data_IF_165988230588
#
_entry.id   IF_165988230588
#
_cell.length_a   1.000
_cell.length_b   1.000
_cell.length_c   1.000
_cell.angle_alpha   90.00
_cell.angle_beta   90.00
_cell.angle_gamma   90.00
#
_symmetry.space_group_name_H-M   'P 1'
#
loop_
_entity.id
_entity.type
_entity.pdbx_description
1 polymer ?
#
# COMPACT_ATOMS: atom_id res chain seq x y z
N UNK A 1 4.68 28.18 -4.87
CA UNK A 1 4.79 27.15 -4.43
C UNK A 1 4.20 26.13 -4.92
N UNK A 2 4.86 24.87 -4.92
CA UNK A 2 3.95 23.36 -5.34
C UNK A 2 3.15 23.25 -5.02
N UNK A 3 1.72 22.64 -5.31
CA UNK A 3 0.92 22.60 -4.75
C UNK A 3 1.55 20.92 -4.20
N UNK A 4 0.67 20.33 -2.60
CA UNK A 4 1.29 18.90 -2.39
C UNK A 4 0.25 18.04 -2.59
N UNK A 5 0.70 16.88 -2.94
CA UNK A 5 -0.40 15.95 -3.47
C UNK A 5 -0.42 14.14 -2.58
N UNK A 6 -0.93 14.27 -1.97
CA UNK A 6 -1.16 12.71 -1.20
C UNK A 6 -1.77 11.74 -1.65
N UNK A 7 -0.81 10.97 -2.46
CA UNK A 7 -1.22 9.45 -3.12
C UNK A 7 -1.74 8.25 -2.20
N UNK A 8 -3.08 8.01 -2.37
CA UNK A 8 -3.29 7.11 -1.63
C UNK A 8 -3.64 5.44 -2.48
N UNK A 9 -3.09 4.72 -2.07
CA UNK A 9 -2.74 3.52 -3.13
C UNK A 9 -2.62 2.26 -1.92
N UNK A 10 -3.06 1.16 -2.20
CA UNK A 10 -2.01 -0.23 -1.92
C UNK A 10 -0.71 -0.65 -2.41
N UNK A 11 -0.11 -0.09 -1.71
CA UNK A 11 1.67 -0.92 -1.78
C UNK A 11 2.07 -2.09 -0.74
N UNK A 12 1.17 -1.95 0.54
CA UNK A 12 2.31 -2.92 1.60
C UNK A 12 2.27 -4.09 1.31
N UNK A 13 1.28 -4.53 0.13
CA UNK A 13 0.87 -5.85 -0.02
C UNK A 13 2.18 -6.17 -1.06
N UNK A 14 3.00 -7.47 -0.65
CA UNK A 14 4.06 -7.90 -1.67
C UNK A 14 3.69 -8.35 -2.98
N UNK A 15 2.98 -7.31 -4.00
CA UNK A 15 2.73 -7.29 -5.71
C UNK A 15 3.45 -6.40 -6.14
N UNK A 16 4.38 -6.72 -6.82
CA UNK A 16 5.27 -5.91 -7.79
C UNK A 16 4.34 -4.85 -8.85
N UNK A 17 3.46 -5.19 -9.18
CA UNK A 17 2.26 -4.73 -10.01
C UNK A 17 1.53 -3.35 -8.86
N UNK A 18 1.34 -3.84 -7.68
CA UNK A 18 1.11 -2.64 -6.90
C UNK A 18 2.20 -1.77 -6.51
N UNK A 19 3.29 -2.08 -6.42
CA UNK A 19 4.13 -0.71 -6.04
C UNK A 19 4.82 -0.53 -7.21
N UNK A 20 4.78 -1.02 -8.35
CA UNK A 20 5.39 -0.43 -9.31
C UNK A 20 4.41 0.47 -9.85
N UNK A 21 3.00 0.22 -10.37
CA UNK A 21 1.64 0.98 -10.43
C UNK A 21 2.31 2.59 -9.53
N UNK A 22 2.33 2.07 -8.11
CA UNK A 22 2.50 3.72 -6.86
C UNK A 22 3.36 4.09 -7.34
N UNK A 23 5.08 3.60 -7.71
CA UNK A 23 5.99 4.44 -8.10
C UNK A 23 5.88 5.16 -9.51
N UNK A 24 5.42 4.44 -10.47
CA UNK A 24 4.84 5.48 -11.51
C UNK A 24 3.99 6.55 -11.15
N UNK A 25 3.19 6.33 -10.54
CA UNK A 25 2.22 7.63 -10.69
C UNK A 25 2.55 8.51 -9.53
N UNK A 26 3.34 8.43 -8.86
CA UNK A 26 3.79 9.30 -8.12
C UNK A 26 4.94 10.24 -9.14
N UNK A 27 5.91 9.29 -10.34
CA UNK A 27 6.65 9.66 -11.14
C UNK A 27 5.82 10.50 -11.84
N UNK A 28 4.41 10.70 -12.23
CA UNK A 28 3.84 11.31 -13.43
C UNK A 28 3.48 12.74 -12.59
N UNK A 29 2.94 12.00 -10.97
CA UNK A 29 2.66 13.99 -10.24
C UNK A 29 4.07 14.23 -10.27
N UNK A 30 4.75 14.08 -9.86
CA UNK A 30 6.04 15.04 -9.96
C UNK A 30 6.50 15.78 -11.28
N UNK A 31 6.18 15.08 -12.65
CA UNK A 31 6.69 15.66 -13.68
C UNK A 31 5.90 16.77 -14.30
N UNK A 32 3.97 16.22 -13.69
CA UNK A 32 3.09 17.48 -13.88
C UNK A 32 3.98 18.66 -12.85
N UNK A 33 4.95 18.60 -11.94
CA UNK A 33 5.05 19.71 -11.28
C UNK A 33 4.55 19.65 -10.22
N UNK A 34 4.10 18.74 -9.34
CA UNK A 34 3.50 18.59 -8.05
C UNK A 34 4.35 17.61 -7.17
N UNK A 35 4.14 18.41 -5.60
CA UNK A 35 4.94 17.47 -4.55
C UNK A 35 4.51 16.11 -3.92
N UNK A 36 4.63 15.23 -4.42
CA UNK A 36 3.98 13.82 -4.04
C UNK A 36 4.46 13.19 -2.75
N UNK A 37 3.03 12.81 -2.27
CA UNK A 37 3.77 11.73 -0.74
C UNK A 37 2.81 10.76 -1.31
N UNK A 38 3.09 9.79 -0.73
CA UNK A 38 2.57 8.82 -0.50
C UNK A 38 2.18 8.01 0.98
N UNK A 39 0.88 7.82 0.96
CA UNK A 39 0.54 7.68 2.18
C UNK A 39 0.60 6.48 2.61
N UNK A 40 1.57 6.17 3.90
CA UNK A 40 1.98 4.92 4.48
C UNK A 40 1.44 4.63 5.39
N UNK A 41 0.39 3.76 4.64
CA UNK A 41 -1.16 3.32 5.37
C UNK A 41 -1.02 1.70 5.88
N UNK A 42 -1.01 0.53 6.69
CA UNK A 42 -0.87 -1.21 6.59
C UNK A 42 -2.03 -1.36 6.47
N UNK A 43 -2.66 -1.44 5.41
CA UNK A 43 -3.78 -2.25 5.25
C UNK A 43 -4.37 -3.82 5.81
N UNK A 44 -3.44 -4.12 6.24
CA UNK A 44 -3.31 -5.86 6.62
C UNK A 44 -3.16 -5.77 8.12
N UNK A 45 -2.82 -5.01 8.83
CA UNK A 45 -2.44 -5.12 10.33
C UNK A 45 -3.56 -4.01 11.15
N UNK A 46 -4.65 -3.16 10.73
CA UNK A 46 -4.89 -2.74 10.63
C UNK A 46 -6.67 -3.41 11.52
N UNK A 47 -7.82 -2.45 11.89
CA UNK A 47 -9.26 -3.02 12.12
C UNK A 47 -9.86 -3.67 11.04
N UNK A 48 -9.66 -3.74 9.76
CA UNK A 48 -10.07 -3.71 8.21
C UNK A 48 -9.50 -5.69 8.65
N UNK A 49 -8.30 -5.97 9.10
CA UNK A 49 -7.88 -7.41 8.80
C UNK A 49 -8.56 -8.04 10.29
N UNK A 50 -8.75 -7.67 11.29
CA UNK A 50 -9.93 -8.11 12.70
C UNK A 50 -11.12 -8.20 12.30
N UNK A 51 -11.80 -7.42 11.31
CA UNK A 51 -13.55 -7.23 11.01
C UNK A 51 -13.87 -8.28 9.99
N UNK A 52 -13.21 -8.81 9.05
CA UNK A 52 -13.08 -9.29 7.93
C UNK A 52 -12.57 -11.16 8.45
N UNK A 53 -12.06 -10.73 9.49
CA UNK A 53 -11.26 -12.63 10.31
C UNK A 53 -10.95 -13.19 9.22
N UNK A 54 -9.70 -13.41 8.83
CA UNK A 54 -8.34 -14.58 8.60
C UNK A 54 -8.96 -15.60 9.18
N UNK A 55 -9.80 -16.33 8.64
CA UNK A 55 -9.57 -17.39 10.08
C UNK A 55 -8.69 -18.25 9.33
N UNK A 56 -7.80 -18.95 10.47
CA UNK A 56 -6.61 -19.61 10.78
C UNK A 56 -6.33 -20.35 9.88
N UNK A 57 -5.24 -20.04 9.17
CA UNK A 57 -4.67 -20.96 7.87
C UNK A 57 -4.65 -22.91 8.69
N UNK A 58 -5.10 -23.32 8.17
CA UNK A 58 -5.10 -25.10 8.27
C UNK A 58 -3.90 -25.76 8.19
N UNK A 59 -3.53 -26.65 9.25
CA UNK A 59 -2.00 -26.93 9.44
C UNK A 59 -1.06 -27.65 8.19
N UNK A 60 -2.06 -27.88 7.34
CA UNK A 60 -1.46 -28.83 5.58
C UNK A 60 -1.31 -27.45 5.13
N UNK A 61 -1.80 -26.21 5.13
CA UNK A 61 -1.45 -25.14 4.61
C UNK A 61 0.28 -24.49 5.46
N UNK A 62 0.14 -24.77 6.78
CA UNK A 62 1.42 -24.60 7.00
C UNK A 62 2.61 -24.96 6.46
N UNK A 63 2.59 -26.23 6.36
CA UNK A 63 3.77 -26.92 5.74
C UNK A 63 4.03 -26.12 4.25
N UNK A 64 3.02 -26.32 3.44
CA UNK A 64 3.12 -25.68 1.73
C UNK A 64 3.67 -23.86 1.83
N UNK A 65 2.91 -23.30 3.14
CA UNK A 65 3.53 -22.26 3.29
C UNK A 65 5.08 -21.88 4.27
N UNK A 66 5.50 -23.21 4.64
CA UNK A 66 6.96 -22.79 5.18
C UNK A 66 7.70 -23.73 3.59
N UNK A 67 7.05 -24.14 2.86
CA UNK A 67 8.42 -24.36 1.95
C UNK A 67 8.46 -23.11 0.70
N UNK A 68 7.23 -22.33 0.84
CA UNK A 68 7.41 -20.80 -0.17
C UNK A 68 7.62 -19.76 0.63
N UNK A 69 7.87 -19.85 2.05
CA UNK A 69 8.07 -18.88 2.94
C UNK A 69 9.53 -17.92 2.64
N UNK A 70 10.18 -18.78 2.06
CA UNK A 70 11.78 -18.61 1.72
C UNK A 70 12.11 -17.73 0.33
N UNK A 71 10.93 -17.96 -0.52
CA UNK A 71 10.92 -17.34 -2.05
C UNK A 71 10.19 -15.83 -1.48
N UNK A 72 8.78 -15.55 -0.89
CA UNK A 72 8.13 -15.13 -0.75
C UNK A 72 8.91 -13.85 0.65
N UNK A 73 9.82 -14.13 1.42
CA UNK A 73 10.64 -12.99 2.28
C UNK A 73 11.75 -12.64 1.44
N UNK A 74 12.04 -13.37 0.43
CA UNK A 74 13.66 -12.40 -0.54
C UNK A 74 12.43 -11.15 -1.22
N UNK A 75 11.09 -12.10 -2.02
CA UNK A 75 10.63 -10.82 -2.55
C UNK A 75 10.14 -9.82 -1.85
N UNK A 76 9.27 -9.92 -0.98
CA UNK A 76 9.22 -8.76 0.07
C UNK A 76 10.46 -8.13 0.93
N UNK A 77 11.56 -8.29 0.97
CA UNK A 77 12.73 -7.64 1.34
C UNK A 77 12.68 -6.51 -0.12
N UNK A 78 12.79 -7.13 -1.23
CA UNK A 78 13.40 -6.42 -2.61
C UNK A 78 12.22 -5.40 -2.54
N UNK A 79 11.00 -6.05 -2.79
CA UNK A 79 9.91 -4.58 -3.02
C UNK A 79 9.98 -3.92 -1.43
N UNK A 80 10.58 -4.05 -0.27
CA UNK A 80 10.51 -3.16 1.10
C UNK A 80 11.75 -1.62 0.60
N UNK A 81 12.94 -2.96 0.12
CA UNK A 81 13.77 -1.79 0.06
C UNK A 81 13.58 -1.24 -0.97
N UNK A 82 12.95 -1.52 -2.45
CA UNK A 82 12.25 -0.81 -3.42
C UNK A 82 11.48 0.79 -3.31
N UNK A 83 10.41 0.19 -2.57
CA UNK A 83 9.55 1.16 -1.97
C UNK A 83 10.48 2.01 -1.05
N UNK A 84 11.22 1.76 -0.10
CA UNK A 84 12.08 2.96 0.77
C UNK A 84 13.16 3.91 0.06
N UNK A 85 13.73 3.51 -1.02
CA UNK A 85 14.40 3.92 -1.57
C UNK A 85 13.48 5.09 -2.63
N UNK A 86 12.59 4.75 -3.31
CA UNK A 86 12.10 5.30 -4.85
C UNK A 86 10.40 6.11 -4.26
N UNK A 87 9.86 5.45 -3.40
CA UNK A 87 9.06 6.24 -2.65
C UNK A 87 9.06 7.22 -1.50
N UNK A 88 8.29 8.57 -1.96
CA UNK A 88 8.03 9.57 -1.02
C UNK A 88 7.16 9.13 0.15
N UNK A 89 7.24 8.16 0.78
CA UNK A 89 6.73 8.19 2.05
C UNK A 89 6.13 8.99 3.08
N UNK A 90 5.00 8.91 3.27
CA UNK A 90 4.40 9.86 4.80
C UNK A 90 5.19 8.83 5.58
N UNK A 91 5.28 9.70 7.42
CA UNK A 91 4.77 8.79 8.43
C UNK A 91 4.13 7.59 8.29
N UNK A 92 4.51 5.92 8.86
CA UNK A 92 3.91 5.09 9.52
C UNK A 92 2.26 5.34 9.63
N UNK A 93 0.85 5.15 9.87
CA UNK A 93 -0.17 5.43 10.56
C UNK A 93 -0.39 3.35 10.41
N UNK A 94 -0.90 3.02 11.44
CA UNK A 94 -1.84 1.82 11.53
C UNK A 94 -3.14 2.19 11.44
N UNK A 95 -3.70 3.49 12.14
CA UNK A 95 -4.72 3.53 12.48
C UNK A 95 -5.72 4.83 11.37
N UNK A 96 -6.72 4.97 11.11
CA UNK A 96 -7.23 5.79 9.89
C UNK A 96 -7.49 7.25 10.47
N UNK A 97 -8.25 6.95 11.63
CA UNK A 97 -8.46 8.20 12.68
C UNK A 97 -7.23 9.62 12.71
N UNK A 98 -5.73 8.70 12.67
CA UNK A 98 -4.46 9.35 13.27
C UNK A 98 -3.87 9.82 11.59
N UNK A 99 -4.48 9.48 11.01
CA UNK A 99 -4.31 10.12 8.98
C UNK A 99 -5.10 11.69 9.61
N UNK A 100 -6.04 11.45 9.32
CA UNK A 100 -7.34 12.72 9.76
C UNK A 100 -6.51 13.46 10.54
N UNK A 101 -5.97 13.42 11.56
CA UNK A 101 -5.70 14.68 12.68
C UNK A 101 -4.01 14.65 12.04
N UNK A 102 -3.47 14.21 11.74
CA UNK A 102 -2.19 14.31 10.96
C UNK A 102 -1.93 14.92 9.48
N UNK A 103 -3.00 14.17 8.49
CA UNK A 103 -2.78 14.62 7.20
C UNK A 103 -3.60 15.35 6.63
N UNK A 104 -4.64 15.93 7.37
CA UNK A 104 -6.09 16.31 6.86
C UNK A 104 -6.40 17.06 5.92
N UNK A 105 -5.16 18.01 6.55
CA UNK A 105 -5.24 19.63 6.45
C UNK A 105 -4.13 20.44 5.75
N UNK A 106 -2.84 19.17 5.25
CA UNK A 106 -1.61 19.36 4.94
C UNK A 106 -1.33 19.62 3.49
N UNK A 107 -2.46 18.90 2.94
CA UNK A 107 -2.45 18.73 1.18
C UNK A 107 -3.13 19.44 0.62
N UNK A 108 -2.91 20.11 -0.77
CA UNK A 108 -3.93 20.64 -1.62
C UNK A 108 -4.77 19.23 -2.47
N UNK A 109 -4.39 18.02 -2.67
CA UNK A 109 -5.11 17.36 -3.36
C UNK A 109 -4.68 16.19 -2.55
N UNK A 110 -6.01 14.81 -2.85
CA UNK A 110 -5.59 13.89 -2.36
C UNK A 110 -6.12 12.63 -3.93
N UNK A 111 -4.93 11.87 -4.29
CA UNK A 111 -5.64 10.76 -5.40
C UNK A 111 -5.40 9.55 -4.73
N UNK A 112 -6.66 8.97 -5.27
CA UNK A 112 -6.98 7.67 -4.51
C UNK A 112 -7.21 6.89 -5.66
N UNK A 113 -5.93 5.95 -5.86
CA UNK A 113 -6.11 4.58 -6.64
C UNK A 113 -6.55 3.37 -6.10
N UNK A 114 -7.12 2.98 -6.25
CA UNK A 114 -7.92 1.72 -6.05
C UNK A 114 -7.61 0.38 -6.95
N UNK A 115 -7.00 -0.49 -6.84
CA UNK A 115 -6.86 -1.24 -7.85
C UNK A 115 -7.48 -2.55 -7.64
N UNK A 116 -8.17 -2.49 -6.49
CA UNK A 116 -8.92 -3.91 -6.33
C UNK A 116 -10.66 -3.32 -6.10
N UNK A 117 -11.22 -2.67 -6.84
CA UNK A 117 -12.74 -2.14 -6.73
C UNK A 117 -13.62 -2.80 -7.29
N UNK A 118 -13.68 -3.39 -8.31
CA UNK A 118 -14.33 -3.87 -9.13
C UNK A 118 -14.54 -5.94 -8.67
N UNK A 119 -15.27 -6.16 -8.50
CA UNK A 119 -15.30 -7.62 -8.71
C UNK A 119 -15.43 -8.03 -10.26
N UNK A 120 -14.50 -9.03 -10.48
CA UNK A 120 -14.33 -9.71 -12.05
C UNK A 120 -16.10 -10.23 -12.17
N UNK A 121 -16.14 -9.95 -13.49
CA UNK A 121 -17.48 -10.50 -13.91
C UNK A 121 -17.49 -11.67 -13.76
N UNK A 122 -16.90 -12.87 -13.11
CA UNK A 122 -16.95 -14.12 -12.98
C UNK A 122 -17.36 -14.62 -12.02
N UNK A 123 -17.04 -13.26 -10.60
CA UNK A 123 -17.29 -13.58 -9.19
C UNK A 123 -18.96 -13.46 -9.19
N UNK A 124 -19.99 -12.79 -9.97
CA UNK A 124 -21.40 -12.84 -10.09
C UNK A 124 -22.03 -13.49 -9.91
#
# INVERSE_FOLDING_TARGET
MKQRVLLVTIFTVPNFGSVLQTYATQCVIEQLGYDCSVLNYDHNQGEWAKEHGVKGISLKNKIGLWLGIKSNHRKANILKKFTRNNLHLTKYYSKFKDIQVAEGAFYDVYIICLLYTSPSPRDR
#
